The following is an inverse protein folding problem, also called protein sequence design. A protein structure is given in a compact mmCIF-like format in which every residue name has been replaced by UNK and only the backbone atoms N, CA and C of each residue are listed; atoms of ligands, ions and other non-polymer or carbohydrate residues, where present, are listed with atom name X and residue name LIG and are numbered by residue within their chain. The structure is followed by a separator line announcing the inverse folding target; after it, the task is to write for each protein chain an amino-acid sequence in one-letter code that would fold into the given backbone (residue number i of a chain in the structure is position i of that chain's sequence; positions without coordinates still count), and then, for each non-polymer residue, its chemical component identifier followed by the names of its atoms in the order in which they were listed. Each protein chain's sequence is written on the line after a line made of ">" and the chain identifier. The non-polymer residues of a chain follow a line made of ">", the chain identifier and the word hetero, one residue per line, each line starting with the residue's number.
data_IF_943141446824
#
_entry.id   IF_943141446824
#
_cell.length_a   1.000
_cell.length_b   1.000
_cell.length_c   1.000
_cell.angle_alpha   90.00
_cell.angle_beta   90.00
_cell.angle_gamma   90.00
#
_symmetry.space_group_name_H-M   'P 1'
#
loop_
_entity.id
_entity.type
_entity.pdbx_description
1 polymer ?
#
# COMPACT_ATOMS: atom_id res chain seq x y z
N UNK A 1 15.39 -4.83 -5.95
CA UNK A 1 14.94 -5.65 -5.24
C UNK A 1 15.54 -6.73 -4.65
N UNK A 2 15.46 -6.82 -2.98
CA UNK A 2 16.05 -7.44 -2.54
C UNK A 2 15.20 -8.71 -1.85
N UNK A 3 14.78 -9.91 -2.13
CA UNK A 3 14.30 -11.02 -2.33
C UNK A 3 14.19 -11.32 -0.81
N UNK A 4 14.99 -11.33 -0.07
CA UNK A 4 15.29 -11.58 1.32
C UNK A 4 14.51 -10.73 2.54
N UNK A 5 14.67 -8.97 2.22
CA UNK A 5 13.78 -8.12 2.90
C UNK A 5 12.54 -8.26 2.58
N UNK A 6 12.08 -8.31 1.33
CA UNK A 6 10.38 -8.77 0.54
C UNK A 6 10.24 -10.26 1.56
N UNK A 7 10.61 -11.52 1.61
CA UNK A 7 10.43 -12.34 2.09
C UNK A 7 9.54 -12.35 3.52
N UNK A 8 11.01 -11.89 4.53
CA UNK A 8 11.06 -11.32 5.64
C UNK A 8 9.88 -10.30 6.04
N UNK A 9 9.35 -8.88 5.14
CA UNK A 9 7.95 -8.61 5.51
C UNK A 9 6.67 -8.90 5.05
N UNK A 10 6.23 -10.02 4.27
CA UNK A 10 5.28 -10.49 4.07
C UNK A 10 4.45 -10.54 5.37
N UNK A 11 4.95 -11.26 6.45
CA UNK A 11 4.17 -11.62 7.69
C UNK A 11 3.45 -10.29 7.82
N UNK A 12 4.34 -9.22 8.43
CA UNK A 12 4.14 -7.29 8.70
C UNK A 12 2.77 -7.13 7.41
N UNK A 13 3.13 -7.21 6.72
CA UNK A 13 2.65 -6.78 5.12
C UNK A 13 1.02 -7.10 5.77
N UNK A 14 1.12 -8.55 5.92
CA UNK A 14 -0.48 -9.27 5.98
C UNK A 14 -1.39 -8.39 7.41
N UNK A 15 -0.53 -8.15 8.53
CA UNK A 15 -0.89 -7.51 9.58
C UNK A 15 -1.42 -6.24 9.08
N UNK A 16 -0.45 -5.44 8.50
CA UNK A 16 -0.95 -4.13 8.60
C UNK A 16 -1.97 -3.90 7.41
N UNK A 17 -2.03 -4.69 6.38
CA UNK A 17 -3.38 -4.90 5.72
C UNK A 17 -4.71 -4.73 6.47
N UNK A 18 -5.02 -5.78 7.40
CA UNK A 18 -6.06 -5.55 8.48
C UNK A 18 -5.80 -3.94 9.14
N UNK A 19 -5.16 -3.44 9.76
CA UNK A 19 -4.67 -2.62 10.48
C UNK A 19 -5.14 -1.46 9.86
N UNK A 20 -4.56 -1.19 8.49
CA UNK A 20 -5.27 -0.21 8.01
C UNK A 20 -6.86 0.09 7.06
N UNK A 21 -7.90 -1.52 7.28
CA UNK A 21 -8.44 -1.65 6.89
C UNK A 21 -8.82 -1.72 5.45
N UNK A 22 -8.11 -1.76 4.59
CA UNK A 22 -7.56 -2.40 3.18
C UNK A 22 -8.45 -4.03 3.03
N UNK A 23 -8.52 -5.31 4.34
CA UNK A 23 -9.23 -6.18 4.58
C UNK A 23 -10.84 -5.65 5.28
N UNK A 24 -11.32 -6.41 3.98
CA UNK A 24 -12.74 -5.80 4.83
C UNK A 24 -13.54 -7.65 5.13
N UNK A 25 -14.42 -7.70 6.28
CA UNK A 25 -15.12 -8.47 6.23
C UNK A 25 -16.41 -9.17 5.57
N UNK A 26 -17.05 -10.03 4.63
CA UNK A 26 -18.14 -9.58 3.91
C UNK A 26 -18.60 -11.39 4.46
N UNK A 27 -19.85 -11.23 4.90
CA UNK A 27 -19.88 -12.98 4.77
C UNK A 27 -19.63 -13.25 6.46
N UNK A 28 -18.50 -12.95 6.96
CA UNK A 28 -17.78 -13.88 7.96
C UNK A 28 -16.03 -13.98 7.42
N UNK A 29 -16.19 -13.91 6.07
CA UNK A 29 -14.61 -14.04 5.59
C UNK A 29 -14.41 -12.44 5.41
N UNK A 30 -12.87 -12.76 6.00
CA UNK A 30 -11.81 -11.27 5.31
C UNK A 30 -11.24 -11.53 3.88
N UNK A 31 -11.59 -10.19 3.42
CA UNK A 31 -11.54 -10.08 1.81
C UNK A 31 -10.77 -9.15 1.18
N UNK A 32 -10.08 -9.05 0.48
CA UNK A 32 -9.67 -7.88 -0.28
C UNK A 32 -10.35 -7.50 -1.53
N UNK A 33 -10.56 -5.74 -1.98
CA UNK A 33 -11.20 -5.72 -3.50
C UNK A 33 -9.78 -6.23 -4.37
N UNK A 34 -10.01 -6.68 -5.65
CA UNK A 34 -8.96 -7.06 -6.16
C UNK A 34 -8.49 -5.32 -6.95
N UNK A 35 -9.35 -4.16 -6.76
CA UNK A 35 -8.64 -2.66 -7.24
C UNK A 35 -7.62 -2.26 -6.34
N UNK A 36 -7.28 -2.95 -5.15
CA UNK A 36 -5.76 -2.99 -4.02
C UNK A 36 -4.87 -3.26 -4.84
N UNK A 37 -5.65 -4.50 -4.83
CA UNK A 37 -4.08 -5.49 -5.61
C UNK A 37 -3.64 -4.68 -7.02
N UNK A 38 -4.52 -4.56 -8.05
CA UNK A 38 -4.00 -3.80 -9.37
C UNK A 38 -3.34 -2.22 -9.11
N UNK A 39 -3.77 -1.50 -8.12
CA UNK A 39 -3.30 -0.58 -7.62
C UNK A 39 -1.75 -0.47 -7.24
N UNK A 40 -1.35 -1.31 -6.55
CA UNK A 40 -0.17 -1.93 -5.62
C UNK A 40 0.81 -1.94 -6.93
N UNK A 41 0.50 -2.85 -7.38
CA UNK A 41 1.22 -3.62 -8.80
C UNK A 41 1.32 -2.35 -9.71
N UNK A 42 0.20 -1.51 -9.95
CA UNK A 42 0.87 -0.61 -10.86
C UNK A 42 1.61 0.46 -10.17
N UNK A 43 1.56 1.00 -8.72
CA UNK A 43 2.59 1.79 -8.10
C UNK A 43 3.97 0.70 -8.60
N UNK A 44 4.10 -0.10 -7.86
CA UNK A 44 5.37 -0.62 -8.07
C UNK A 44 6.13 -0.92 -8.85
N UNK A 45 5.85 -0.75 -10.36
CA UNK A 45 5.62 -0.42 -11.45
C UNK A 45 6.28 1.13 -12.34
N UNK A 46 5.43 1.76 -11.51
CA UNK A 46 5.69 3.25 -11.86
C UNK A 46 6.45 4.13 -11.19
N UNK A 47 7.36 3.29 -9.87
CA UNK A 47 8.14 3.54 -9.36
C UNK A 47 9.37 2.95 -10.29
N UNK A 48 9.53 1.61 -10.41
CA UNK A 48 10.27 0.90 -11.39
C UNK A 48 10.50 1.81 -12.83
N UNK A 49 10.00 2.05 -13.29
CA UNK A 49 10.24 2.83 -14.95
C UNK A 49 10.16 3.75 -14.31
N UNK A 50 9.92 4.78 -13.70
CA UNK A 50 9.89 6.12 -13.55
C UNK A 50 10.48 6.88 -11.93
N UNK A 51 9.94 7.59 -11.45
CA UNK A 51 10.40 8.54 -9.88
C UNK A 51 9.62 8.17 -8.96
N UNK A 52 10.78 7.93 -7.87
CA UNK A 52 9.79 7.53 -6.48
C UNK A 52 8.91 8.42 -6.37
N UNK A 53 9.34 10.10 -6.35
CA UNK A 53 8.40 11.48 -5.80
C UNK A 53 7.23 11.46 -6.39
N UNK A 54 7.27 11.31 -7.97
CA UNK A 54 6.06 11.30 -8.66
C UNK A 54 5.14 10.69 -8.52
N UNK A 55 5.51 9.26 -8.41
CA UNK A 55 4.58 8.01 -7.92
C UNK A 55 4.04 8.01 -6.99
N UNK A 56 4.60 8.45 -5.88
CA UNK A 56 4.34 8.72 -4.41
C UNK A 56 3.20 10.12 -4.06
N UNK A 57 3.25 10.28 -5.08
CA UNK A 57 3.19 12.28 -5.34
C UNK A 57 1.37 11.66 -5.68
N UNK A 58 1.58 11.37 -6.91
CA UNK A 58 0.19 10.45 -7.29
C UNK A 58 -0.69 9.73 -6.56
N UNK A 59 0.06 8.91 -6.08
CA UNK A 59 -0.83 7.62 -5.12
C UNK A 59 -1.05 7.98 -3.93
N UNK A 60 -0.80 9.08 -3.10
CA UNK A 60 -1.24 9.57 -1.83
C UNK A 60 -2.54 10.19 -2.10
N UNK A 61 -3.12 10.85 -3.05
CA UNK A 61 -4.06 11.17 -3.18
C UNK A 61 -5.46 10.01 -3.94
N UNK A 62 -6.65 9.67 -3.46
CA UNK A 62 -7.54 8.74 -3.96
C UNK A 62 -7.75 8.58 -5.65
N UNK A 63 -7.71 10.03 -5.55
CA UNK A 63 -8.07 10.59 -7.24
C UNK A 63 -9.19 9.82 -7.96
N UNK A 64 -9.68 9.10 -9.00
CA UNK A 64 -10.42 8.83 -9.86
C UNK A 64 -10.19 7.18 -9.62
N UNK A 65 -9.75 6.63 -8.70
CA UNK A 65 -9.30 5.12 -8.54
C UNK A 65 -10.65 4.52 -7.73
N UNK A 66 -11.30 3.61 -8.29
CA UNK A 66 -12.16 2.68 -7.58
C UNK A 66 -12.10 1.98 -6.22
N UNK A 67 -11.13 2.33 -5.69
CA UNK A 67 -10.41 1.90 -3.93
C UNK A 67 -9.69 2.93 -3.18
N UNK A 68 -9.97 2.73 -1.88
CA UNK A 68 -8.97 3.85 -1.87
C UNK A 68 -7.85 3.94 -1.43
N UNK A 69 -6.77 3.97 -2.99
CA UNK A 69 -5.49 3.85 -2.68
C UNK A 69 -4.39 4.80 -1.68
N UNK A 70 -4.89 5.55 -1.07
CA UNK A 70 -4.37 6.44 0.06
C UNK A 70 -4.07 5.39 1.09
N UNK A 71 -4.88 4.49 1.16
CA UNK A 71 -4.79 3.24 2.56
C UNK A 71 -3.54 2.44 1.56
N UNK A 72 -2.91 2.40 0.54
CA UNK A 72 -1.54 1.44 0.41
C UNK A 72 -0.46 2.13 0.32
N UNK A 73 -0.20 3.86 0.44
CA UNK A 73 0.94 4.95 0.92
C UNK A 73 0.83 4.48 2.02
N UNK A 74 -0.04 4.31 3.27
CA UNK A 74 -0.22 4.54 4.60
C UNK A 74 0.51 3.13 5.09
N UNK A 75 -0.04 2.06 4.09
CA UNK A 75 0.85 0.35 4.75
C UNK A 75 1.88 0.74 4.56
N UNK A 76 2.66 0.95 3.58
CA UNK A 76 3.71 1.13 3.39
C UNK A 76 4.77 2.25 3.95
N UNK A 77 3.90 3.48 4.40
CA UNK A 77 4.66 4.19 5.42
C UNK A 77 4.73 3.42 6.62
N UNK A 78 3.97 2.58 7.40
CA UNK A 78 3.89 2.29 8.47
C UNK A 78 4.74 0.58 8.50
N UNK A 79 5.02 -0.10 7.49
CA UNK A 79 6.17 -0.91 7.23
C UNK A 79 7.41 -0.53 6.99
N UNK A 80 7.55 0.72 6.81
CA UNK A 80 8.89 1.48 6.91
C UNK A 80 9.65 1.62 8.30
N UNK A 81 8.40 2.21 9.08
CA UNK A 81 8.08 2.96 10.49
C UNK A 81 7.42 2.28 11.65
N UNK A 82 8.27 0.97 11.73
CA UNK A 82 7.77 -0.38 12.43
C UNK A 82 7.52 0.01 13.93
N UNK A 83 7.56 1.51 14.65
CA UNK A 83 7.77 1.70 15.50
C UNK A 83 6.35 2.80 15.69
N UNK A 84 5.89 3.06 14.71
CA UNK A 84 4.97 4.54 14.70
C UNK A 84 3.36 3.84 14.55
N UNK A 85 2.73 4.46 14.96
CA UNK A 85 0.89 3.86 15.69
C UNK A 85 0.48 4.42 14.50
N UNK A 86 -0.75 3.49 14.29
CA UNK A 86 -1.73 3.89 12.93
C UNK A 86 -2.68 5.37 13.56
N UNK A 87 -2.43 5.60 14.83
CA UNK A 87 -3.38 6.66 14.78
C UNK A 87 -2.95 8.00 14.74
N UNK A 88 -1.52 8.37 13.89
CA UNK A 88 -0.87 9.24 13.46
C UNK A 88 -1.53 9.86 12.07
N UNK A 89 -2.40 10.17 11.86
CA UNK A 89 -3.79 11.01 10.85
C UNK A 89 -2.19 11.65 10.06
N UNK A 90 -2.16 12.33 10.21
CA UNK A 90 -1.05 12.84 9.22
C UNK A 90 0.13 12.91 8.50
N UNK A 91 0.76 11.42 9.37
CA UNK A 91 1.99 10.88 8.69
C UNK A 91 1.82 10.31 7.57
N UNK A 92 1.97 10.60 6.14
CA UNK A 92 2.30 10.00 4.95
C UNK A 92 3.44 9.53 4.22
N UNK A 93 3.38 8.83 3.57
CA UNK A 93 4.80 8.26 2.86
C UNK A 93 5.56 8.95 1.90
N UNK A 94 4.73 10.51 1.73
CA UNK A 94 4.99 11.44 1.18
C UNK A 94 5.66 12.41 1.68
N UNK A 95 5.09 12.84 2.63
CA UNK A 95 6.09 13.91 3.80
C UNK A 95 7.32 12.80 4.57
N UNK A 96 7.12 12.03 5.01
CA UNK A 96 8.64 10.81 4.97
C UNK A 96 9.20 10.93 4.32
N UNK A 97 8.98 10.52 2.71
CA UNK A 97 10.14 11.08 1.85
C UNK A 97 10.44 12.24 1.81
N UNK A 98 9.65 13.26 2.02
CA UNK A 98 10.29 14.57 1.93
C UNK A 98 10.93 14.93 2.58
N UNK A 99 10.65 14.60 4.03
CA UNK A 99 11.29 15.12 5.22
C UNK A 99 12.85 14.15 4.99
N UNK A 100 12.91 13.34 4.86
CA UNK A 100 13.96 12.40 4.45
C UNK A 100 14.99 12.97 3.47
N UNK A 101 14.75 13.40 2.07
CA UNK A 101 15.60 13.66 1.49
C UNK A 101 15.84 15.25 1.58
N UNK A 102 14.95 16.28 2.44
CA UNK A 102 15.39 17.49 2.48
C UNK A 102 16.36 18.02 2.72
N UNK A 103 16.89 17.08 3.67
CA UNK A 103 18.42 17.55 4.38
C UNK A 103 19.57 17.04 3.52
N UNK A 104 19.39 16.23 2.48
CA UNK A 104 20.46 15.50 1.48
C UNK A 104 20.83 16.13 0.31
N UNK A 105 22.35 16.35 0.17
CA UNK A 105 22.66 17.15 -0.66
C UNK A 105 23.42 16.24 -2.13
N UNK A 106 23.80 16.36 -3.57
CA UNK A 106 24.90 15.65 -3.87
C UNK A 106 24.63 14.05 -3.75
N UNK A 107 25.78 13.37 -3.55
CA UNK A 107 26.55 11.92 -3.66
C UNK A 107 24.86 11.29 -2.41
N UNK A 108 24.92 11.97 -1.18
CA UNK A 108 24.17 11.58 0.25
C UNK A 108 21.94 11.41 -0.23
N UNK A 109 22.49 12.75 -1.20
CA UNK A 109 20.84 12.36 -1.81
C UNK A 109 21.25 11.47 -2.71
N UNK A 110 21.82 10.69 -3.67
CA UNK A 110 21.12 9.62 -4.76
C UNK A 110 21.51 8.78 -3.44
N UNK A 111 22.21 8.19 -3.01
CA UNK A 111 22.32 7.20 -2.47
C UNK A 111 21.01 6.97 -1.22
N UNK A 112 20.59 8.04 -0.80
CA UNK A 112 19.44 7.92 0.02
C UNK A 112 18.20 7.82 -0.60
N UNK A 113 18.38 8.24 -1.79
CA UNK A 113 17.30 8.00 -2.85
C UNK A 113 16.82 7.18 -2.73
N UNK A 114 18.30 6.14 -3.38
CA UNK A 114 18.13 5.08 -4.49
C UNK A 114 17.17 3.64 -2.99
N UNK A 115 18.20 3.98 -1.73
CA UNK A 115 17.69 3.17 -0.52
C UNK A 115 16.15 2.98 -0.16
N UNK A 116 15.35 4.38 -0.42
CA UNK A 116 14.44 4.77 -0.07
C UNK A 116 13.23 3.70 -1.34
N UNK A 117 13.71 4.51 -2.40
CA UNK A 117 13.19 3.48 -3.95
C UNK A 117 13.13 2.61 -3.78
N UNK A 118 14.32 1.51 -3.25
CA UNK A 118 14.77 0.08 -3.01
C UNK A 118 13.60 -0.64 -1.59
N UNK A 119 13.25 0.47 -1.02
CA UNK A 119 12.57 0.21 0.12
C UNK A 119 10.70 0.05 0.24
N UNK A 120 10.68 1.17 -0.52
CA UNK A 120 9.37 1.29 -1.24
C UNK A 120 8.92 -0.03 -2.13
N UNK A 121 9.60 0.31 -3.23
CA UNK A 121 9.70 -1.31 -3.91
C UNK A 121 9.67 -2.84 -3.42
N UNK A 122 10.09 -2.74 -2.49
CA UNK A 122 10.26 -3.76 -1.81
C UNK A 122 8.57 -4.19 -0.92
N UNK A 123 8.56 -3.39 -0.33
CA UNK A 123 7.41 -3.04 0.97
C UNK A 123 5.78 -3.39 -0.36
N UNK A 124 6.10 -2.36 -1.42
CA UNK A 124 4.88 -2.61 -2.25
C UNK A 124 4.43 -4.52 -3.11
N UNK A 125 6.39 -5.09 -3.20
CA UNK A 125 5.34 -6.31 -3.39
C UNK A 125 5.32 -7.08 -2.77
N UNK A 126 5.78 -6.92 -0.74
CA UNK A 126 5.31 -7.60 -0.04
C UNK A 126 3.93 -7.70 0.19
N UNK A 127 2.99 -6.39 0.27
CA UNK A 127 1.84 -5.94 0.37
C UNK A 127 1.21 -7.14 -0.96
N UNK A 128 1.32 -7.07 -2.29
CA UNK A 128 1.25 -7.41 -2.83
C UNK A 128 1.18 -8.99 -2.70
N UNK A 129 2.23 -9.53 -2.23
CA UNK A 129 2.32 -11.08 -2.19
C UNK A 129 1.00 -11.59 -1.00
N UNK A 130 1.34 -10.62 0.50
CA UNK A 130 0.19 -10.75 1.35
C UNK A 130 -1.30 -10.53 1.06
N UNK A 131 -1.54 -9.79 0.06
CA UNK A 131 -3.00 -9.69 -1.06
C UNK A 131 -3.90 -11.38 -1.36
N UNK A 132 -1.99 -11.90 -1.70
CA UNK A 132 -2.62 -13.16 -2.23
C UNK A 132 -3.40 -14.40 -1.02
N UNK A 133 -3.07 -13.83 0.54
CA UNK A 133 -2.93 -14.86 1.24
C UNK A 133 -4.77 -14.65 1.79
N UNK A 134 -5.69 -13.82 0.79
CA UNK A 134 -6.89 -14.03 1.09
C UNK A 134 -7.57 -13.94 -0.29
N UNK A 135 -9.13 -14.18 -0.25
CA UNK A 135 -9.86 -13.97 -1.38
C UNK A 135 -9.56 -12.59 -1.71
N UNK A 136 -10.09 -12.54 -3.35
CA UNK A 136 -9.78 -11.50 -3.97
C UNK A 136 -11.40 -11.13 -4.65
N UNK A 137 -12.25 -10.38 -4.41
CA UNK A 137 -13.51 -9.84 -4.82
C UNK A 137 -13.39 -8.46 -5.82
N UNK A 138 -14.81 -8.77 -6.62
CA UNK A 138 -14.66 -7.08 -7.56
C UNK A 138 -15.64 -6.14 -6.91
N UNK A 139 -15.47 -5.00 -6.66
CA UNK A 139 -16.33 -3.83 -6.39
C UNK A 139 -18.02 -4.40 -6.48
N UNK A 140 -18.24 -4.81 -7.78
CA UNK A 140 -19.63 -5.12 -8.20
C UNK A 140 -20.15 -6.62 -7.25
N UNK A 141 -19.02 -7.55 -7.01
CA UNK A 141 -19.46 -8.60 -6.27
C UNK A 141 -20.31 -8.48 -4.96
N UNK A 142 -19.73 -6.88 -4.71
CA UNK A 142 -20.15 -6.93 -3.15
C UNK A 142 -21.12 -6.49 -2.93
N UNK A 143 -21.90 -5.12 -3.82
CA UNK A 143 -23.11 -4.47 -3.83
C UNK A 143 -24.33 -5.89 -4.48
N UNK A 144 -24.52 -6.43 -4.60
CA UNK A 144 -25.58 -7.72 -4.92
C UNK A 144 -25.94 -8.36 -3.92
N UNK A 145 -25.32 -8.25 -2.64
CA UNK A 145 -25.83 -8.87 -1.92
C UNK A 145 -26.45 -8.27 -0.75
N UNK A 146 -26.83 -6.38 -0.81
CA UNK A 146 -27.58 -6.16 0.04
C UNK A 146 -29.15 -5.66 -0.21
N UNK A 147 -29.67 -6.45 -1.71
CA UNK A 147 -30.89 -6.28 -2.25
C UNK A 147 -31.16 -8.05 -1.91
N UNK A 148 -31.35 -8.83 -1.26
CA UNK A 148 -31.90 -10.12 -1.18
C UNK A 148 -33.14 -10.19 -0.10
N UNK A 149 -33.07 -9.08 0.72
CA UNK A 149 -34.01 -9.14 1.33
C UNK A 149 -34.84 -8.37 1.23
N UNK A 150 -36.46 -8.75 1.18
CA UNK A 150 -37.54 -7.76 1.42
C UNK A 150 -38.52 -8.22 0.14
N UNK A 151 -39.26 -9.39 0.46
CA UNK A 151 -40.54 -9.90 0.23
C UNK A 151 -41.52 -10.70 0.11
N UNK A 152 -41.85 -10.23 1.83
CA UNK A 152 -43.14 -11.32 1.80
C UNK A 152 -44.15 -11.28 1.05
#
# INVERSE_FOLDING_TARGET
>A
MNKRKVDQAISRAYDVLNEIGIVEEINGEPVILKGYKSQISAFGASISMGSLISAVSFYSEKGNAAVDRTKLMKAIYIMINEQEKLDQPDCTLWEYIKETLSGCKGLEYRETYAVLKEQVINYSIALKLAMNLYPLKDDAEIGEKDNGGENE
#
